data_IF_932349674049
#
_entry.id   IF_932349674049
#
_cell.length_a   1.000
_cell.length_b   1.000
_cell.length_c   1.000
_cell.angle_alpha   90.00
_cell.angle_beta   90.00
_cell.angle_gamma   90.00
#
_symmetry.space_group_name_H-M   'P 1'
#
loop_
_entity.id
_entity.type
_entity.pdbx_description
1 polymer ?
#
# COMPACT_ATOMS: atom_id res chain seq x y z
N UNK A 1 -3.20 11.44 0.79
CA UNK A 1 -5.18 10.24 1.05
C UNK A 1 -5.75 11.04 0.27
N UNK A 2 -6.22 12.40 0.13
CA UNK A 2 -7.29 12.90 -0.52
C UNK A 2 -6.72 13.33 -2.53
N UNK A 3 -5.43 13.31 -2.63
CA UNK A 3 -4.85 13.48 -3.90
C UNK A 3 -5.03 11.98 -4.59
N UNK A 4 -5.27 10.68 -3.75
CA UNK A 4 -5.61 9.49 -4.17
C UNK A 4 -6.62 9.14 -4.27
N UNK A 5 -7.62 10.03 -4.24
CA UNK A 5 -8.99 9.16 -3.71
C UNK A 5 -9.39 8.54 -2.39
N UNK A 6 -8.60 8.56 -1.63
CA UNK A 6 -8.85 7.83 -0.35
C UNK A 6 -10.07 9.01 0.48
N UNK A 7 -10.76 8.04 0.62
CA UNK A 7 -12.09 8.65 1.19
C UNK A 7 -12.39 8.42 3.00
N UNK A 8 -11.80 6.81 2.77
CA UNK A 8 -12.15 6.04 4.37
C UNK A 8 -10.69 6.79 5.20
N UNK A 9 -9.72 8.09 5.12
CA UNK A 9 -8.47 8.43 5.87
C UNK A 9 -7.88 7.51 7.13
N UNK A 10 -9.16 7.51 8.02
CA UNK A 10 -8.66 6.48 8.97
C UNK A 10 -8.89 4.96 9.07
N UNK A 11 -9.24 4.20 8.32
CA UNK A 11 -8.90 2.68 7.92
C UNK A 11 -7.90 2.86 7.08
N UNK A 12 -7.44 3.54 6.06
CA UNK A 12 -6.03 3.60 4.99
C UNK A 12 -5.12 4.02 6.23
N UNK A 13 -4.88 4.86 6.60
CA UNK A 13 -3.96 4.72 7.83
C UNK A 13 -3.49 3.96 8.45
N UNK A 14 -4.24 3.12 9.21
CA UNK A 14 -4.70 1.77 9.74
C UNK A 14 -4.11 1.17 9.21
N UNK A 15 -3.92 0.41 7.64
CA UNK A 15 -3.54 -0.14 6.81
C UNK A 15 -1.97 -0.02 6.44
N UNK A 16 -2.12 1.19 6.20
CA UNK A 16 -0.61 1.97 5.52
C UNK A 16 0.07 1.40 6.75
N UNK A 17 -0.09 1.94 7.88
CA UNK A 17 0.75 1.89 9.07
C UNK A 17 1.24 0.45 9.00
N UNK A 18 -0.02 -0.49 9.23
CA UNK A 18 0.77 -2.18 9.27
C UNK A 18 1.81 -2.91 8.11
N UNK A 19 1.29 -1.91 6.81
CA UNK A 19 2.27 -2.33 5.80
C UNK A 19 3.46 -1.85 5.69
N UNK A 20 3.62 -1.19 6.20
CA UNK A 20 5.11 0.23 5.65
C UNK A 20 5.37 0.92 7.04
N UNK A 21 4.63 1.32 8.63
CA UNK A 21 4.81 2.59 8.76
C UNK A 21 4.53 3.99 7.76
N UNK A 22 3.90 3.75 7.19
CA UNK A 22 3.55 5.18 6.28
C UNK A 22 4.72 5.92 5.48
N UNK A 23 5.73 4.96 5.76
CA UNK A 23 6.88 5.10 4.50
C UNK A 23 7.12 4.72 3.34
N UNK A 24 6.92 5.70 2.58
CA UNK A 24 6.94 5.22 0.99
C UNK A 24 7.91 4.51 0.76
N UNK A 25 9.42 4.62 1.15
CA UNK A 25 10.63 3.86 1.28
C UNK A 25 10.81 2.68 1.91
N UNK A 26 10.11 2.31 2.15
CA UNK A 26 9.59 0.96 3.08
C UNK A 26 10.28 -0.09 2.09
N UNK A 27 10.60 -1.07 2.23
CA UNK A 27 11.61 -2.61 1.45
C UNK A 27 11.01 -3.89 3.20
N UNK A 28 10.29 -4.77 2.22
CA UNK A 28 10.52 -6.00 2.85
C UNK A 28 11.45 -7.01 2.98
N UNK A 29 12.82 -6.72 3.74
CA UNK A 29 13.98 -7.99 3.55
C UNK A 29 14.07 -9.29 2.84
N UNK A 30 12.83 -9.64 3.63
CA UNK A 30 12.91 -10.87 3.46
C UNK A 30 11.96 -11.47 1.81
N UNK A 31 10.45 -10.36 1.84
CA UNK A 31 9.83 -10.49 0.16
C UNK A 31 10.65 -10.31 -0.83
N UNK A 32 11.17 -8.83 -0.72
CA UNK A 32 11.33 -7.37 -1.37
C UNK A 32 10.34 -6.42 -1.53
N UNK A 33 8.69 -7.12 -1.39
CA UNK A 33 7.69 -6.20 -1.18
C UNK A 33 8.14 -4.90 -0.99
N UNK A 34 7.60 -3.29 -1.58
CA UNK A 34 7.95 -2.31 -1.39
C UNK A 34 7.33 -1.09 -1.09
N UNK A 35 7.00 -0.18 -1.05
CA UNK A 35 6.59 1.13 -0.67
C UNK A 35 5.31 0.93 0.01
N UNK A 36 4.65 2.18 0.18
CA UNK A 36 3.38 2.42 1.20
C UNK A 36 2.56 1.22 1.22
N UNK A 37 1.81 0.37 0.50
CA UNK A 37 1.22 -0.73 0.19
C UNK A 37 2.07 -2.13 0.29
N UNK A 38 3.13 -2.12 0.35
CA UNK A 38 4.16 -3.74 0.62
C UNK A 38 3.62 -3.99 -0.88
N UNK A 39 3.90 -3.47 -2.21
CA UNK A 39 3.96 -3.92 -3.09
C UNK A 39 4.88 -5.47 -3.81
N UNK A 40 4.07 -6.38 -4.58
CA UNK A 40 5.05 -8.21 -4.62
C UNK A 40 4.55 -8.54 -6.11
N UNK A 41 5.87 -8.22 -6.91
CA UNK A 41 6.78 -7.80 -7.07
C UNK A 41 6.29 -5.82 -6.55
N UNK A 42 7.74 -5.05 -6.64
CA UNK A 42 7.70 -3.94 -6.34
C UNK A 42 7.54 -2.90 -8.00
N UNK A 43 7.59 -3.55 -8.53
CA UNK A 43 7.71 -3.46 -10.25
C UNK A 43 6.37 -3.09 -10.77
N UNK A 44 4.88 -3.99 -9.76
CA UNK A 44 3.62 -3.73 -9.55
C UNK A 44 2.85 -2.00 -9.89
N UNK A 45 3.73 -1.14 -9.07
CA UNK A 45 3.73 -0.28 -9.56
C UNK A 45 3.81 0.88 -10.30
N UNK A 46 4.61 0.23 -10.89
CA UNK A 46 5.28 1.23 -12.25
C UNK A 46 6.61 0.99 -12.50
N UNK A 47 7.38 1.44 -11.81
CA UNK A 47 9.12 2.22 -11.77
C UNK A 47 9.39 1.47 -10.45
N UNK A 48 10.64 1.19 -10.72
CA UNK A 48 12.09 0.65 -9.35
C UNK A 48 12.90 1.42 -9.14
N UNK A 49 13.69 1.67 -8.09
CA UNK A 49 14.70 2.31 -8.34
C UNK A 49 16.07 0.88 -8.28
N UNK A 50 17.34 1.37 -8.34
CA UNK A 50 18.56 0.53 -8.79
C UNK A 50 18.43 -0.30 -7.28
N UNK A 51 18.03 0.21 -5.78
CA UNK A 51 18.59 -0.17 -5.16
C UNK A 51 16.71 -1.13 -4.16
N UNK A 52 16.20 -1.79 -5.83
CA UNK A 52 14.44 -1.93 -5.50
C UNK A 52 13.93 -1.43 -4.78
N UNK A 53 14.01 -0.21 -4.60
CA UNK A 53 12.63 0.42 -3.75
C UNK A 53 12.05 1.16 -4.84
N UNK A 54 10.65 1.43 -4.46
CA UNK A 54 9.75 2.08 -5.11
C UNK A 54 10.49 3.27 -6.14
N UNK A 55 10.71 3.55 -7.31
CA UNK A 55 10.67 5.20 -7.91
C UNK A 55 9.40 5.91 -8.09
N UNK A 56 8.54 5.14 -7.57
CA UNK A 56 6.43 6.13 -7.64
C UNK A 56 6.57 6.87 -6.71
N UNK A 57 6.38 7.98 -6.86
CA UNK A 57 6.09 9.31 -5.99
C UNK A 57 5.14 8.62 -5.10
N UNK A 58 5.10 8.95 -3.51
CA UNK A 58 4.24 8.53 -2.51
C UNK A 58 2.79 8.98 -3.06
N UNK A 59 1.98 9.95 -3.01
CA UNK A 59 0.53 9.87 -3.76
C UNK A 59 0.82 9.01 -5.14
N UNK A 60 1.39 8.58 -5.97
CA UNK A 60 0.96 7.36 -7.26
C UNK A 60 0.89 5.94 -6.80
N UNK A 61 2.24 5.76 -5.26
CA UNK A 61 1.35 4.65 -4.70
C UNK A 61 0.64 4.16 -3.92
N UNK A 62 -0.15 5.71 -3.44
CA UNK A 62 -1.39 5.78 -2.67
C UNK A 62 -2.94 5.45 -3.75
N UNK A 63 -2.24 6.01 -5.02
CA UNK A 63 -3.37 5.77 -5.83
C UNK A 63 -3.39 4.09 -6.32
N UNK A 64 -2.16 3.17 -6.24
CA UNK A 64 -2.15 2.21 -6.77
C UNK A 64 -2.80 1.47 -5.46
N UNK A 65 -2.45 1.57 -4.27
CA UNK A 65 -2.87 1.30 -3.33
C UNK A 65 -4.73 0.66 -3.05
N UNK A 66 -5.10 2.62 -3.13
CA UNK A 66 -6.33 2.96 -3.13
C UNK A 66 -7.41 1.89 -3.93
N UNK A 67 -6.83 1.78 -5.69
CA UNK A 67 -7.32 1.06 -6.55
C UNK A 67 -7.32 -0.65 -6.25
N UNK A 68 -6.16 -1.01 -5.63
CA UNK A 68 -6.23 -2.43 -5.00
C UNK A 68 -6.96 -2.82 -3.75
N UNK A 69 -6.96 -1.90 -3.08
CA UNK A 69 -7.97 -2.13 -1.76
C UNK A 69 -9.37 -1.90 -2.18
N UNK A 70 -9.60 -1.01 -2.76
CA UNK A 70 -11.37 -1.00 -3.78
C UNK A 70 -11.48 -1.87 -4.64
N UNK A 71 -10.26 -2.81 -5.45
CA UNK A 71 -11.07 -3.75 -6.34
C UNK A 71 -10.98 -5.30 -5.30
N UNK A 72 -9.99 -5.33 -4.60
CA UNK A 72 -10.24 -6.62 -3.46
C UNK A 72 -11.29 -6.85 -2.45
N UNK A 73 -11.45 -5.32 -1.67
CA UNK A 73 -12.44 -5.41 -0.95
C UNK A 73 -13.36 -4.45 -0.83
N UNK A 74 -13.31 -3.61 -2.01
CA UNK A 74 -14.72 -2.97 -1.98
C UNK A 74 -14.68 -1.47 -1.29
N UNK A 75 -13.42 -1.52 0.11
CA UNK A 75 -13.51 -0.54 0.64
C UNK A 75 -11.90 -0.38 2.09
N UNK A 76 -11.90 0.26 2.35
CA UNK A 76 -10.49 0.30 3.37
C UNK A 76 -11.20 -0.53 4.42
N UNK A 77 -12.26 0.23 5.18
CA UNK A 77 -12.59 -0.92 6.21
C UNK A 77 -12.85 -1.75 6.14
N UNK A 78 -13.33 -2.86 4.85
CA UNK A 78 -13.22 -4.43 4.67
C UNK A 78 -12.18 -4.47 4.73
N UNK A 79 -10.78 -4.17 4.19
CA UNK A 79 -9.26 -4.30 3.91
C UNK A 79 -8.75 -4.29 5.05
N UNK A 80 -9.23 -3.68 6.40
CA UNK A 80 -8.73 -3.50 7.59
C UNK A 80 -9.51 -4.64 8.48
N UNK A 81 -10.85 -5.55 8.38
CA UNK A 81 -11.21 -5.95 8.93
C UNK A 81 -10.61 -7.60 8.31
N UNK A 82 -10.39 -7.37 6.79
CA UNK A 82 -10.25 -8.69 6.30
C UNK A 82 -8.27 -8.87 7.34
N UNK A 83 -7.42 -7.84 7.19
CA UNK A 83 -6.53 -7.85 8.14
C UNK A 83 -6.59 -8.22 9.26
N UNK A 84 -7.35 -7.80 10.00
CA UNK A 84 -7.39 -8.26 11.38
C UNK A 84 -8.13 -9.82 11.76
N UNK A 85 -8.58 -10.26 10.42
CA UNK A 85 -8.66 -11.83 10.61
C UNK A 85 -7.64 -12.99 9.79
N UNK A 86 -7.13 -12.29 8.92
CA UNK A 86 -6.02 -13.02 8.32
C UNK A 86 -4.82 -12.63 8.18
N UNK A 87 -4.19 -11.35 8.81
CA UNK A 87 -2.79 -10.79 9.13
C UNK A 87 -2.18 -10.86 7.52
N UNK A 88 -3.17 -10.40 6.58
CA UNK A 88 -2.78 -9.62 5.24
C UNK A 88 -4.04 -9.37 4.68
N UNK A 89 -3.33 -8.65 3.40
CA UNK A 89 -4.52 -7.91 2.75
C UNK A 89 -4.14 -7.97 1.17
#
# INVERSE_FOLDING_TARGET
MAQAGVTDVGSAIILINRESGCNPNAVNKSSGACGVGQSLPCSKMGAVNANGTSAVSPVNQLIWMQNYVIQRYGSWKAAVSWHDSHNWY
#
